data_IF_109101323526
#
_entry.id   IF_109101323526
#
_cell.length_a   1.000
_cell.length_b   1.000
_cell.length_c   1.000
_cell.angle_alpha   90.00
_cell.angle_beta   90.00
_cell.angle_gamma   90.00
#
_symmetry.space_group_name_H-M   'P 1'
#
loop_
_entity.id
_entity.type
_entity.pdbx_description
1 polymer ?
#
# COMPACT_ATOMS: atom_id res chain seq x y z
N UNK A 1 -3.67 9.29 31.66
CA UNK A 1 -3.36 8.77 30.91
C UNK A 1 -3.77 8.86 30.81
N UNK A 2 -3.96 8.77 30.34
CA UNK A 2 -3.84 8.99 29.05
C UNK A 2 -4.21 8.84 28.34
N UNK A 3 -4.43 8.14 28.24
CA UNK A 3 -4.98 8.21 27.74
C UNK A 3 -4.90 8.37 26.51
N UNK A 4 -5.13 8.01 26.35
CA UNK A 4 -5.25 8.38 25.51
C UNK A 4 -5.44 8.67 24.71
N UNK A 5 -5.39 8.48 25.39
CA UNK A 5 -5.38 9.07 24.22
C UNK A 5 -5.44 8.22 23.33
N UNK A 6 -5.70 8.91 23.59
CA UNK A 6 -5.81 8.84 22.14
C UNK A 6 -6.50 7.56 21.69
N UNK A 7 -7.38 8.21 20.31
CA UNK A 7 -8.12 6.92 20.23
C UNK A 7 -7.09 6.27 19.55
N UNK A 8 -7.52 4.64 19.23
CA UNK A 8 -6.47 4.34 18.26
C UNK A 8 -7.20 4.67 16.56
N UNK A 9 -6.12 4.21 15.75
CA UNK A 9 -6.57 4.92 14.83
C UNK A 9 -7.44 3.80 13.80
N UNK A 10 -8.28 4.31 13.36
CA UNK A 10 -8.90 2.79 12.33
C UNK A 10 -7.77 2.45 11.17
N UNK A 11 -7.66 1.23 11.64
CA UNK A 11 -6.97 0.58 10.78
C UNK A 11 -7.72 -0.92 10.09
N UNK A 12 -7.54 -1.24 8.64
CA UNK A 12 -8.21 -2.05 7.85
C UNK A 12 -6.66 -3.30 7.36
N UNK A 13 -7.16 -4.08 7.88
CA UNK A 13 -6.31 -5.19 7.34
C UNK A 13 -6.78 -5.95 6.36
N UNK A 14 -6.31 -6.11 5.27
CA UNK A 14 -6.50 -7.14 4.18
C UNK A 14 -5.19 -8.32 4.10
N UNK A 15 -5.65 -9.30 3.63
CA UNK A 15 -4.88 -10.60 2.89
C UNK A 15 -5.63 -11.23 2.06
N UNK A 16 -4.69 -11.49 1.18
CA UNK A 16 -5.03 -12.27 -0.03
C UNK A 16 -3.62 -13.20 -0.75
N UNK A 17 -4.16 -13.19 -1.92
CA UNK A 17 -2.94 -14.04 -2.60
C UNK A 17 -2.50 -13.17 -3.63
N UNK A 18 -1.05 -13.41 -3.37
CA UNK A 18 -0.27 -12.56 -4.59
C UNK A 18 -0.85 -13.06 -6.03
N UNK A 19 -1.79 -12.51 -5.83
CA UNK A 19 -2.43 -12.55 -7.62
C UNK A 19 -2.69 -11.85 -8.37
N UNK A 20 -2.80 -11.37 -9.30
CA UNK A 20 -3.23 -10.11 -10.11
C UNK A 20 -5.00 -10.11 -9.64
N UNK A 21 -5.41 -11.28 -10.05
CA UNK A 21 -6.92 -11.45 -9.91
C UNK A 21 -7.27 -10.85 -8.58
N UNK A 22 -6.53 -10.55 -7.64
CA UNK A 22 -6.86 -10.15 -6.84
C UNK A 22 -6.72 -8.38 -6.25
N UNK A 23 -6.01 -7.67 -7.07
CA UNK A 23 -6.58 -6.19 -7.44
C UNK A 23 -7.38 -5.70 -7.47
N UNK A 24 -8.71 -6.26 -7.60
CA UNK A 24 -9.71 -5.06 -7.58
C UNK A 24 -10.12 -5.33 -6.35
N UNK A 25 -9.90 -6.38 -5.18
CA UNK A 25 -10.40 -6.13 -4.01
C UNK A 25 -9.73 -5.38 -3.29
N UNK A 26 -8.30 -5.13 -3.58
CA UNK A 26 -7.41 -4.69 -2.68
C UNK A 26 -8.08 -2.78 -3.18
N UNK A 27 -8.90 -2.48 -4.69
CA UNK A 27 -8.82 -1.09 -4.63
C UNK A 27 -10.47 -0.58 -4.39
N UNK A 28 -11.00 -1.44 -4.01
CA UNK A 28 -12.32 -1.82 -3.61
C UNK A 28 -12.62 -0.84 -2.68
N UNK A 29 -11.22 -2.40 -1.21
CA UNK A 29 -11.33 -1.25 0.28
C UNK A 29 -10.56 -0.33 0.19
N UNK A 30 -9.55 0.53 -0.94
CA UNK A 30 -9.29 1.43 -0.62
C UNK A 30 -10.21 2.74 -1.37
N UNK A 31 -10.96 2.11 -2.16
CA UNK A 31 -11.72 3.41 -2.53
C UNK A 31 -12.89 3.44 -1.69
N UNK A 32 -13.52 2.69 -1.03
CA UNK A 32 -14.54 2.88 0.24
C UNK A 32 -13.42 3.71 1.35
N UNK A 33 -12.64 3.30 1.70
CA UNK A 33 -11.88 3.74 2.96
C UNK A 33 -11.45 5.45 2.29
N UNK A 34 -11.32 5.72 1.38
CA UNK A 34 -11.31 7.47 0.82
C UNK A 34 -12.23 7.64 0.82
N UNK A 35 -13.53 7.19 0.06
CA UNK A 35 -14.59 7.92 -0.05
C UNK A 35 -15.43 8.16 1.35
N UNK A 36 -15.12 7.16 1.88
CA UNK A 36 -15.73 7.60 3.44
C UNK A 36 -15.00 8.86 4.49
N UNK A 37 -13.96 8.78 3.83
CA UNK A 37 -13.04 10.26 4.55
C UNK A 37 -12.54 11.38 4.05
N UNK A 38 -13.75 11.26 2.42
CA UNK A 38 -14.11 12.80 1.79
C UNK A 38 -12.63 13.05 1.05
N UNK A 39 -12.42 12.22 0.39
CA UNK A 39 -11.31 12.28 -0.29
C UNK A 39 -11.90 12.74 -1.66
N UNK A 40 -11.53 13.76 -2.53
CA UNK A 40 -11.68 13.94 -3.77
C UNK A 40 -11.92 12.87 -4.75
N UNK A 41 -12.79 12.99 -5.82
CA UNK A 41 -12.77 11.88 -6.39
C UNK A 41 -11.59 11.74 -7.47
N UNK A 42 -10.48 12.78 -7.85
CA UNK A 42 -9.69 12.82 -8.11
C UNK A 42 -8.26 12.21 -7.70
N UNK A 43 -8.51 12.22 -6.22
CA UNK A 43 -7.21 11.87 -5.08
C UNK A 43 -7.96 9.95 -5.04
N UNK A 44 -9.05 9.99 -5.10
CA UNK A 44 -9.37 8.48 -5.19
C UNK A 44 -9.12 7.78 -6.48
N UNK A 45 -9.47 8.21 -7.36
CA UNK A 45 -8.64 8.01 -8.73
C UNK A 45 -7.34 7.88 -8.48
N UNK A 46 -6.29 8.88 -7.84
CA UNK A 46 -5.23 8.12 -7.87
C UNK A 46 -4.42 7.12 -6.95
N UNK A 47 -5.38 7.33 -5.99
CA UNK A 47 -4.94 6.50 -5.03
C UNK A 47 -5.37 5.06 -5.39
N UNK A 48 -6.64 4.36 -6.26
CA UNK A 48 -6.70 3.52 -6.84
C UNK A 48 -5.91 2.57 -8.22
N UNK A 49 -5.00 4.01 -8.74
CA UNK A 49 -3.96 3.45 -9.41
C UNK A 49 -2.48 3.08 -8.88
N UNK A 50 -2.41 3.88 -7.54
CA UNK A 50 -1.54 4.03 -6.96
C UNK A 50 -1.59 2.04 -6.63
N UNK A 51 -2.60 1.70 -6.02
CA UNK A 51 -2.55 0.41 -5.47
C UNK A 51 -2.49 -0.38 -6.56
N UNK A 52 -3.00 -0.41 -7.80
CA UNK A 52 -2.30 -1.25 -8.88
C UNK A 52 -1.32 -1.41 -8.94
N UNK A 53 -0.22 0.16 -8.96
CA UNK A 53 0.95 0.00 -9.02
C UNK A 53 2.05 -0.81 -8.05
N UNK A 54 1.37 -0.81 -6.91
CA UNK A 54 2.47 -0.68 -5.77
C UNK A 54 2.17 -2.62 -5.70
N UNK A 55 0.50 -3.30 -5.75
CA UNK A 55 -0.02 -3.97 -5.84
C UNK A 55 0.70 -5.60 -6.87
N UNK A 56 0.91 -4.50 -7.98
CA UNK A 56 1.84 -5.19 -9.62
C UNK A 56 3.66 -5.36 -9.23
N UNK A 57 3.89 -4.47 -8.36
CA UNK A 57 5.05 -5.04 -8.18
C UNK A 57 5.40 -6.05 -7.26
N UNK A 58 4.51 -5.73 -6.22
CA UNK A 58 4.53 -6.95 -5.23
C UNK A 58 4.59 -8.17 -5.49
N UNK A 59 2.94 -8.45 -6.15
CA UNK A 59 2.82 -9.72 -7.28
C UNK A 59 3.86 -10.25 -7.63
N UNK A 60 4.54 -9.45 -8.27
CA UNK A 60 6.19 -9.76 -9.52
C UNK A 60 7.18 -10.44 -8.84
N UNK A 61 7.37 -9.85 -7.06
CA UNK A 61 8.37 -10.00 -6.65
C UNK A 61 7.95 -10.80 -5.34
N UNK A 62 6.71 -11.65 -5.62
CA UNK A 62 5.92 -12.31 -4.24
C UNK A 62 6.75 -13.95 -4.69
N UNK A 63 7.32 -14.81 -3.55
CA UNK A 63 7.59 -16.16 -3.62
C UNK A 63 6.39 -16.92 -3.68
N UNK A 64 6.44 -17.93 -4.63
CA UNK A 64 5.34 -18.35 -4.44
C UNK A 64 4.37 -19.17 -3.43
N UNK A 65 3.46 -18.94 -3.16
CA UNK A 65 2.50 -19.26 -1.92
C UNK A 65 2.34 -18.05 -0.69
N UNK A 66 3.50 -16.58 -1.34
CA UNK A 66 2.98 -15.74 -0.60
C UNK A 66 2.11 -15.10 -0.06
N UNK A 67 1.42 -14.52 0.57
CA UNK A 67 -0.02 -13.74 0.60
C UNK A 67 0.69 -12.32 0.54
N UNK A 68 -0.31 -11.63 -0.37
CA UNK A 68 0.16 -9.97 -0.42
C UNK A 68 -0.81 -9.77 0.75
N UNK A 69 0.22 -8.94 1.58
CA UNK A 69 -0.58 -8.52 3.18
C UNK A 69 -1.11 -6.78 3.06
N UNK A 70 -1.69 -6.52 3.52
CA UNK A 70 -2.39 -5.30 2.65
C UNK A 70 -2.92 -4.21 4.53
N UNK A 71 -2.11 -3.18 5.00
CA UNK A 71 -2.82 -2.49 6.04
C UNK A 71 -2.95 -1.47 5.61
N UNK A 72 -4.72 -0.69 6.29
CA UNK A 72 -5.13 0.71 5.64
C UNK A 72 -5.14 1.61 6.50
N UNK A 73 -4.59 2.61 6.64
CA UNK A 73 -5.08 3.95 7.80
C UNK A 73 -5.28 5.16 7.34
N UNK A 74 -6.43 5.56 7.36
CA UNK A 74 -6.75 7.17 7.46
C UNK A 74 -6.56 7.70 8.72
N UNK A 75 -5.72 8.88 8.71
CA UNK A 75 -5.28 9.36 10.03
C UNK A 75 -5.30 10.84 9.90
N UNK A 76 -6.57 11.88 10.13
CA UNK A 76 -6.59 13.14 9.53
C UNK A 76 -6.82 13.15 8.45
N UNK A 77 -5.95 13.78 7.47
CA UNK A 77 -6.24 13.74 6.31
C UNK A 77 -5.16 13.05 5.56
N UNK A 78 -4.62 12.24 5.80
CA UNK A 78 -3.68 11.35 5.15
C UNK A 78 -4.40 10.04 5.18
N UNK A 79 -4.06 9.15 3.76
CA UNK A 79 -4.61 7.56 3.47
C UNK A 79 -2.95 7.24 3.23
N UNK A 80 -2.89 6.10 3.87
CA UNK A 80 -1.82 5.13 4.30
C UNK A 80 -1.83 4.13 3.90
N UNK A 81 -1.29 3.24 3.07
CA UNK A 81 -1.67 1.74 2.47
C UNK A 81 0.09 1.45 2.70
N UNK A 82 0.19 0.36 3.09
CA UNK A 82 1.09 -0.29 3.50
C UNK A 82 1.03 -1.98 2.87
N UNK A 83 2.01 -2.67 2.34
CA UNK A 83 1.63 -3.86 1.18
C UNK A 83 2.98 -4.48 1.88
N UNK A 84 3.07 -5.88 2.08
CA UNK A 84 4.14 -6.53 2.16
C UNK A 84 3.93 -7.81 1.83
N UNK A 85 4.84 -8.83 0.82
CA UNK A 85 5.43 -9.95 0.29
C UNK A 85 6.30 -10.51 1.02
N UNK A 86 6.30 -11.72 1.20
CA UNK A 86 7.57 -12.78 1.15
C UNK A 86 8.19 -12.83 -0.51
N UNK A 87 9.36 -12.57 -0.48
CA UNK A 87 10.58 -12.48 -1.77
C UNK A 87 11.76 -12.88 -1.47
N UNK A 88 12.14 -13.49 -2.93
CA UNK A 88 13.48 -14.13 -2.57
C UNK A 88 14.17 -13.54 -3.57
N UNK A 89 13.81 -12.50 -4.44
CA UNK A 89 14.19 -11.47 -5.19
C UNK A 89 14.72 -10.47 -4.64
N UNK A 90 13.76 -9.91 -4.08
CA UNK A 90 13.23 -8.14 -3.79
C UNK A 90 13.16 -7.53 -4.51
N UNK A 91 12.95 -6.04 -4.67
CA UNK A 91 12.02 -5.28 -5.78
C UNK A 91 13.52 -5.13 -6.28
N UNK A 92 12.98 -4.48 -7.79
CA UNK A 92 14.36 -4.09 -8.79
C UNK A 92 15.04 -2.78 -8.22
N UNK A 93 16.19 -3.15 -8.45
CA UNK A 93 17.24 -2.15 -7.93
C UNK A 93 16.60 -0.87 -8.09
N UNK A 94 16.65 -0.28 -9.75
CA UNK A 94 16.52 0.60 -9.98
C UNK A 94 14.90 0.73 -10.46
N UNK A 95 14.45 2.27 -10.24
CA UNK A 95 13.21 2.67 -10.36
C UNK A 95 12.58 2.20 -11.83
N UNK A 96 11.75 1.77 -12.58
CA UNK A 96 11.27 1.87 -13.63
C UNK A 96 10.18 2.76 -13.70
N UNK A 97 9.40 2.90 -15.31
CA UNK A 97 8.35 3.75 -15.08
C UNK A 97 7.14 3.46 -13.96
N UNK A 98 6.95 2.29 -13.64
CA UNK A 98 5.95 2.15 -12.65
C UNK A 98 6.21 2.59 -10.97
N UNK A 99 7.57 2.72 -10.84
CA UNK A 99 8.00 3.51 -9.99
C UNK A 99 7.68 5.16 -9.75
N UNK A 100 7.98 5.88 -11.15
CA UNK A 100 7.72 7.18 -11.00
C UNK A 100 6.32 7.40 -11.12
N UNK A 101 5.70 6.43 -11.90
CA UNK A 101 3.84 6.75 -11.75
C UNK A 101 3.39 6.66 -10.40
N UNK A 102 4.08 5.35 -9.58
CA UNK A 102 3.74 5.70 -8.26
C UNK A 102 4.05 6.85 -7.53
N UNK A 103 5.22 7.36 -7.59
CA UNK A 103 5.57 9.12 -7.12
C UNK A 103 4.70 9.99 -7.59
N UNK A 104 4.23 9.91 -8.90
CA UNK A 104 3.60 10.76 -9.35
C UNK A 104 2.08 10.73 -8.90
N UNK A 105 1.52 9.81 -8.31
CA UNK A 105 0.04 9.47 -8.18
C UNK A 105 -0.22 9.83 -6.60
N UNK A 106 1.44 10.04 -5.82
CA UNK A 106 1.23 9.91 -4.46
C UNK A 106 2.07 10.93 -3.46
N UNK A 107 2.21 11.06 -2.47
CA UNK A 107 2.66 12.12 -1.85
C UNK A 107 3.61 11.65 -1.18
N UNK A 108 4.00 10.34 -0.87
CA UNK A 108 4.88 9.76 -0.28
C UNK A 108 5.28 8.14 -0.76
N UNK A 109 6.02 7.29 -0.78
CA UNK A 109 6.45 6.22 -0.84
C UNK A 109 7.74 5.74 -0.27
N UNK A 110 7.48 4.84 0.54
CA UNK A 110 8.39 4.45 1.17
C UNK A 110 8.45 2.65 0.95
N UNK A 111 9.79 2.22 1.16
CA UNK A 111 10.18 1.02 0.84
C UNK A 111 11.03 0.43 1.47
N UNK A 112 10.97 -1.05 2.16
CA UNK A 112 11.90 -1.47 2.79
C UNK A 112 12.11 -3.45 2.20
N UNK A 113 12.86 -3.62 2.28
CA UNK A 113 13.44 -4.64 1.44
C UNK A 113 14.48 -5.94 2.25
N UNK A 114 14.14 -6.34 3.56
CA UNK A 114 14.87 -6.74 4.94
C UNK A 114 15.17 -8.26 4.30
N UNK A 115 16.40 -8.51 4.52
CA UNK A 115 16.51 -10.06 4.39
C UNK A 115 16.18 -10.51 5.70
N UNK A 116 15.24 -11.54 5.49
CA UNK A 116 15.11 -12.66 6.63
C UNK A 116 15.92 -13.67 7.33
N UNK A 117 15.77 -13.81 8.53
CA UNK A 117 16.95 -15.20 9.03
C UNK A 117 16.78 -16.06 8.23
N UNK A 118 16.03 -16.52 7.88
CA UNK A 118 15.91 -18.10 6.57
C UNK A 118 16.85 -17.69 5.54
N UNK A 119 17.18 -18.55 4.74
CA UNK A 119 18.20 -18.19 3.71
C UNK A 119 17.86 -17.98 2.65
N UNK A 120 17.97 -16.36 2.41
CA UNK A 120 17.07 -16.34 0.68
C UNK A 120 16.12 -15.52 0.71
N UNK A 121 15.23 -15.45 1.89
CA UNK A 121 13.75 -14.79 2.20
C UNK A 121 14.02 -13.34 2.49
N UNK A 122 13.37 -12.45 1.72
CA UNK A 122 13.06 -10.91 2.02
C UNK A 122 11.48 -10.67 2.53
N UNK A 123 11.22 -10.20 3.27
CA UNK A 123 10.56 -9.38 3.31
C UNK A 123 10.12 -7.55 2.48
N UNK A 124 9.63 -7.63 1.83
CA UNK A 124 9.43 -6.67 1.26
C UNK A 124 8.12 -6.00 1.38
N UNK A 125 8.64 -4.54 1.68
CA UNK A 125 6.99 -3.77 2.34
C UNK A 125 7.24 -2.59 0.84
N UNK A 126 6.13 -2.26 0.64
CA UNK A 126 5.88 -0.98 -0.12
C UNK A 126 4.28 -0.02 0.46
N UNK A 127 4.73 0.98 0.95
CA UNK A 127 3.97 1.90 1.35
C UNK A 127 4.06 3.17 0.65
N UNK A 128 2.59 4.05 0.75
CA UNK A 128 2.54 5.35 0.22
C UNK A 128 1.52 5.85 0.97
N UNK A 129 1.52 7.14 0.84
CA UNK A 129 0.66 8.59 1.40
C UNK A 129 0.37 8.94 0.47
N UNK A 130 -1.54 9.42 0.72
CA UNK A 130 -1.74 10.69 -0.42
C UNK A 130 -2.82 11.52 0.74
N UNK A 131 -2.19 12.03 0.52
CA UNK A 131 -2.70 13.54 1.12
C UNK A 131 -4.13 14.10 0.88
N UNK A 132 -5.12 14.25 1.46
CA UNK A 132 -6.06 14.74 1.00
C UNK A 132 -6.32 16.48 0.80
N UNK A 133 -6.66 17.16 -0.10
CA UNK A 133 -6.69 18.44 -0.36
C UNK A 133 -7.84 19.08 -0.83
N UNK A 134 -7.78 20.27 -0.85
CA UNK A 134 -8.88 21.10 -1.56
C UNK A 134 -10.32 21.12 -0.71
N UNK A 135 -10.14 20.91 0.97
CA UNK A 135 -11.39 20.98 1.77
C UNK A 135 -11.13 21.61 2.45
N UNK A 136 -11.88 22.43 2.57
CA UNK A 136 -11.89 23.63 3.73
C UNK A 136 -12.45 22.97 4.21
#
# INVERSE_FOLDING_TARGET
>A
MNKVSARPQSTTELRVEAARDQLPIIRAVARTLAHRRGFLLTEIADITRAVDEVGAALIDAATLGSPLRCSFEVSGSAFLLTTAVTSHRGLPRYPGARWRSLEALTDRVLTTDLLGESSGEREVVVAFIKQRRGRR
#
